data_IF_753163389568
#
_entry.id   IF_753163389568
#
_cell.length_a   1.000
_cell.length_b   1.000
_cell.length_c   1.000
_cell.angle_alpha   90.00
_cell.angle_beta   90.00
_cell.angle_gamma   90.00
#
_symmetry.space_group_name_H-M   'P 1'
#
loop_
_entity.id
_entity.type
_entity.pdbx_description
1 polymer ?
#
# COMPACT_ATOMS: atom_id res chain seq x y z
N UNK A 1 32.83 6.65 0.66
CA UNK A 1 31.49 8.01 0.31
C UNK A 1 30.22 7.17 0.37
N UNK A 2 29.36 7.49 1.38
CA UNK A 2 27.74 6.76 1.27
C UNK A 2 27.36 7.53 -0.11
N UNK A 3 26.61 6.76 -0.56
CA UNK A 3 25.46 7.26 -1.49
C UNK A 3 24.54 8.00 -1.52
N UNK A 4 24.37 9.12 -1.46
CA UNK A 4 22.89 10.03 -0.85
C UNK A 4 21.83 8.81 -0.75
N UNK A 5 20.62 9.42 -0.17
CA UNK A 5 19.42 8.50 -0.42
C UNK A 5 19.13 8.80 -1.82
N UNK A 6 18.70 7.31 -2.15
CA UNK A 6 18.04 6.95 -3.62
C UNK A 6 16.42 7.79 -3.51
N UNK A 7 15.90 8.44 -4.42
CA UNK A 7 14.66 9.06 -4.23
C UNK A 7 13.78 8.27 -5.34
N UNK A 8 12.30 7.86 -5.32
CA UNK A 8 11.98 6.78 -6.08
C UNK A 8 10.21 7.19 -6.41
N UNK A 9 9.97 6.87 -7.56
CA UNK A 9 8.37 7.09 -7.88
C UNK A 9 7.32 5.85 -6.27
N UNK A 10 6.18 6.14 -6.32
CA UNK A 10 5.29 5.59 -5.56
C UNK A 10 4.18 5.73 -5.75
N UNK A 11 3.59 4.59 -5.60
CA UNK A 11 1.62 4.90 -5.31
C UNK A 11 1.04 4.27 -3.82
N UNK A 12 0.32 4.57 -3.35
CA UNK A 12 0.18 4.54 -2.36
C UNK A 12 -1.58 4.38 -2.12
N UNK A 13 -2.03 2.82 -2.04
CA UNK A 13 -3.98 3.11 -1.58
C UNK A 13 -3.73 1.75 -0.56
N UNK A 14 -4.67 2.38 -0.18
CA UNK A 14 -5.88 1.33 1.35
C UNK A 14 -6.95 1.14 1.21
N UNK A 15 -7.12 -0.18 1.44
CA UNK A 15 -8.21 -1.15 1.08
C UNK A 15 -9.34 -1.20 2.58
N UNK A 16 -10.18 -1.30 2.63
CA UNK A 16 -10.82 -1.75 4.15
C UNK A 16 -11.22 -3.23 4.36
N UNK A 17 -10.02 -3.62 3.78
CA UNK A 17 -9.40 -5.08 4.11
C UNK A 17 -8.00 -5.90 3.68
N UNK A 18 -7.80 -7.01 4.44
CA UNK A 18 -6.61 -7.53 3.97
C UNK A 18 -6.32 -7.56 2.73
N UNK A 19 -5.04 -7.48 2.22
CA UNK A 19 -4.55 -7.87 0.93
C UNK A 19 -4.28 -8.63 0.27
N UNK A 20 -4.26 -9.88 1.49
CA UNK A 20 -3.88 -11.13 0.66
C UNK A 20 -2.43 -11.66 1.40
N UNK A 21 -1.26 -11.31 0.62
CA UNK A 21 0.20 -11.63 0.89
C UNK A 21 0.20 -10.97 2.79
N UNK A 22 0.53 -11.71 3.21
CA UNK A 22 1.13 -10.73 4.72
C UNK A 22 1.99 -9.49 4.59
N UNK A 23 1.99 -8.84 5.80
CA UNK A 23 2.85 -7.66 6.19
C UNK A 23 3.63 -8.08 5.54
N UNK A 24 4.40 -7.26 5.05
CA UNK A 24 6.18 -6.88 4.21
C UNK A 24 6.24 -6.40 3.23
N UNK A 25 8.02 -6.24 2.91
CA UNK A 25 8.46 -5.86 1.73
C UNK A 25 8.73 -6.96 0.90
N UNK A 26 8.37 -7.27 -0.56
CA UNK A 26 8.41 -7.68 -1.92
C UNK A 26 9.23 -7.43 -2.48
N UNK A 27 9.81 -8.22 -3.68
CA UNK A 27 10.56 -7.60 -4.74
C UNK A 27 10.06 -7.88 -5.97
N UNK A 28 9.40 -7.42 -6.96
CA UNK A 28 9.25 -7.67 -8.26
C UNK A 28 9.95 -7.44 -8.94
N UNK A 29 10.18 -8.81 -10.02
CA UNK A 29 11.32 -8.95 -11.17
C UNK A 29 10.64 -9.33 -12.56
N UNK A 30 10.94 -9.08 -13.36
CA UNK A 30 10.59 -9.31 -14.33
C UNK A 30 10.16 -11.03 -14.70
N UNK A 31 9.20 -11.86 -15.09
CA UNK A 31 8.74 -12.82 -15.62
C UNK A 31 10.10 -13.49 -16.13
N UNK A 32 10.87 -13.00 -17.14
CA UNK A 32 11.57 -13.13 -18.14
C UNK A 32 12.97 -13.33 -18.08
N UNK A 33 13.52 -12.50 -16.46
CA UNK A 33 14.25 -12.29 -16.24
C UNK A 33 15.14 -13.44 -14.97
N UNK A 34 15.97 -13.64 -15.28
CA UNK A 34 16.92 -15.06 -14.20
C UNK A 34 16.50 -14.71 -12.81
N UNK A 35 16.65 -15.07 -11.62
CA UNK A 35 16.19 -14.95 -10.35
C UNK A 35 17.58 -13.60 -10.06
N UNK A 36 18.41 -13.52 -10.67
CA UNK A 36 19.42 -12.19 -10.44
C UNK A 36 19.07 -11.17 -11.09
N UNK A 37 17.59 -11.14 -11.42
CA UNK A 37 17.16 -9.57 -12.38
C UNK A 37 17.00 -8.59 -11.08
N UNK A 38 17.49 -7.50 -11.68
CA UNK A 38 17.11 -6.22 -10.80
C UNK A 38 15.90 -5.51 -10.81
N UNK A 39 15.18 -5.79 -9.18
CA UNK A 39 13.92 -5.24 -8.83
C UNK A 39 13.23 -4.17 -9.86
N UNK A 40 12.59 -4.55 -9.97
CA UNK A 40 11.21 -3.10 -11.07
C UNK A 40 10.40 -2.22 -9.83
N UNK A 41 10.04 -3.15 -8.68
CA UNK A 41 9.44 -2.27 -7.93
C UNK A 41 9.76 -3.40 -6.42
N UNK A 42 9.08 -2.56 -6.09
CA UNK A 42 8.94 -2.27 -4.13
C UNK A 42 7.83 -2.62 -4.00
N UNK A 43 7.12 -4.13 -3.66
CA UNK A 43 5.46 -3.59 -2.88
C UNK A 43 5.92 -3.98 -1.09
N UNK A 44 5.17 -2.82 -0.83
CA UNK A 44 5.45 -2.94 0.43
C UNK A 44 3.73 -3.42 1.33
N UNK A 45 3.41 -3.93 1.76
CA UNK A 45 2.05 -4.51 2.28
C UNK A 45 2.38 -4.03 3.97
N UNK A 46 0.96 -3.44 4.59
CA UNK A 46 1.30 -2.97 6.01
C UNK A 46 -0.60 -3.50 6.28
N UNK A 47 -0.69 -4.11 7.65
CA UNK A 47 -2.27 -4.26 7.88
C UNK A 47 -2.38 -2.97 8.64
N UNK A 48 -2.74 -1.90 8.68
CA UNK A 48 -3.05 -0.65 9.57
C UNK A 48 -4.81 -1.01 10.19
N UNK A 49 -4.74 -1.13 11.45
CA UNK A 49 -5.73 -1.03 12.58
C UNK A 49 -6.29 0.06 12.55
N UNK A 50 -7.86 0.28 12.23
CA UNK A 50 -8.33 1.75 12.17
C UNK A 50 -7.78 2.19 13.64
N UNK A 51 -7.49 3.09 13.76
CA UNK A 51 -7.32 4.57 15.06
C UNK A 51 -8.89 4.74 15.27
N UNK A 52 -9.34 4.47 16.27
CA UNK A 52 -10.59 4.78 17.08
C UNK A 52 -10.60 6.33 17.22
N UNK A 53 -11.58 6.96 16.30
CA UNK A 53 -12.18 7.94 15.76
C UNK A 53 -12.18 8.70 17.48
N UNK A 54 -11.64 8.98 18.38
CA UNK A 54 -12.08 9.88 19.68
C UNK A 54 -12.81 11.35 18.76
N UNK A 55 -13.93 11.20 18.77
CA UNK A 55 -14.63 12.65 18.40
C UNK A 55 -14.88 13.49 20.22
N UNK A 56 -14.09 14.31 19.42
CA UNK A 56 -14.77 15.70 20.18
C UNK A 56 -15.64 15.99 20.61
N UNK A 57 -16.09 14.94 21.97
CA UNK A 57 -17.99 15.53 22.07
C UNK A 57 -17.58 16.30 23.66
N UNK A 58 -17.14 17.64 23.33
CA UNK A 58 -17.56 18.76 23.94
C UNK A 58 -18.73 18.66 24.73
N UNK A 59 -19.53 18.20 26.06
CA UNK A 59 -20.17 17.78 26.40
C UNK A 59 -21.81 18.39 26.16
N UNK A 60 -22.49 17.83 26.36
CA UNK A 60 -23.63 17.77 26.51
C UNK A 60 -24.18 16.53 27.58
N UNK A 61 -25.47 16.52 28.35
CA UNK A 61 -25.40 15.81 29.66
C UNK A 61 -26.37 14.92 29.05
N UNK A 62 -25.87 13.86 29.08
CA UNK A 62 -26.43 11.92 28.37
C UNK A 62 -27.69 11.76 29.05
N UNK A 63 -28.69 11.57 28.40
CA UNK A 63 -29.71 10.63 29.20
C UNK A 63 -28.88 9.34 29.24
N UNK A 64 -29.17 8.68 30.57
CA UNK A 64 -29.17 7.37 30.95
C UNK A 64 -29.24 6.33 29.67
N UNK A 65 -29.15 6.45 28.89
CA UNK A 65 -28.97 4.86 27.81
C UNK A 65 -27.99 4.24 28.23
N UNK A 66 -28.01 2.83 28.05
CA UNK A 66 -26.75 1.57 28.44
C UNK A 66 -26.02 2.31 27.15
N UNK A 67 -24.72 1.94 27.36
CA UNK A 67 -23.78 1.72 26.71
C UNK A 67 -23.74 1.37 25.21
N UNK A 68 -23.84 2.08 23.97
CA UNK A 68 -23.74 1.11 23.02
C UNK A 68 -21.97 0.28 23.01
N UNK A 69 -22.13 -0.98 22.14
CA UNK A 69 -20.76 -1.36 22.26
C UNK A 69 -20.06 -0.76 21.20
N UNK A 70 -18.40 -0.80 21.54
CA UNK A 70 -17.32 -0.22 21.02
C UNK A 70 -17.79 -0.99 19.23
N UNK A 71 -17.32 0.43 18.45
CA UNK A 71 -17.60 -0.52 17.14
C UNK A 71 -16.07 -1.75 17.32
N UNK A 72 -16.67 -3.14 16.43
CA UNK A 72 -15.52 -3.44 15.89
C UNK A 72 -14.30 -3.06 15.08
N UNK A 73 -13.16 -3.11 15.52
CA UNK A 73 -11.87 -2.98 14.53
C UNK A 73 -11.81 -3.47 13.33
N UNK A 74 -11.68 -2.58 12.31
CA UNK A 74 -11.97 -3.37 11.35
C UNK A 74 -10.31 -3.05 10.40
N UNK A 75 -9.79 -3.90 9.81
CA UNK A 75 -8.27 -4.17 9.58
C UNK A 75 -8.21 -3.56 7.94
N UNK A 76 -7.42 -2.41 8.02
CA UNK A 76 -7.11 -1.72 6.39
C UNK A 76 -6.01 -1.93 5.72
N UNK A 77 -6.49 -2.92 4.49
CA UNK A 77 -4.59 -3.35 4.13
C UNK A 77 -3.91 -1.90 3.21
N UNK A 78 -2.89 -1.22 3.69
CA UNK A 78 -2.05 -0.55 3.05
C UNK A 78 -1.11 -0.95 1.99
N UNK A 79 -1.30 -0.39 0.50
CA UNK A 79 -0.10 -1.08 -0.50
C UNK A 79 0.56 -0.02 -0.70
N UNK A 80 1.90 0.08 -1.05
CA UNK A 80 2.71 0.84 -1.45
C UNK A 80 3.55 0.35 -2.72
N UNK A 81 3.42 0.79 -3.62
CA UNK A 81 3.93 0.13 -5.16
C UNK A 81 5.47 1.33 -5.29
N UNK A 82 6.46 0.75 -5.10
CA UNK A 82 7.68 1.98 -5.51
C UNK A 82 8.40 1.36 -6.86
N UNK A 83 8.36 2.56 -7.76
CA UNK A 83 9.07 1.81 -8.90
C UNK A 83 10.68 1.93 -8.39
N UNK A 84 11.28 0.94 -8.45
CA UNK A 84 12.57 1.02 -8.17
C UNK A 84 13.57 1.01 -8.85
N UNK A 85 13.48 0.94 -10.68
CA UNK A 85 13.99 0.46 -11.90
C UNK A 85 14.39 2.21 -12.40
N UNK A 86 13.40 3.03 -11.88
CA UNK A 86 13.37 4.08 -12.13
C UNK A 86 13.54 5.46 -11.24
N UNK A 87 14.91 5.13 -10.50
CA UNK A 87 15.15 6.39 -9.52
C UNK A 87 15.21 7.80 -9.67
N UNK A 88 14.82 8.74 -9.49
CA UNK A 88 15.34 10.23 -9.55
C UNK A 88 16.58 10.40 -9.47
N UNK A 89 16.55 11.46 -10.33
CA UNK A 89 18.33 11.56 -9.78
C UNK A 89 18.97 12.36 -8.79
N UNK A 90 17.57 13.45 -8.60
CA UNK A 90 18.12 14.57 -7.10
C UNK A 90 16.41 14.61 -7.17
N UNK A 91 16.52 15.51 -5.57
CA UNK A 91 15.30 15.79 -4.83
C UNK A 91 14.25 16.95 -5.99
N UNK A 92 15.08 17.91 -7.00
CA UNK A 92 14.32 18.62 -7.57
C UNK A 92 13.32 17.87 -8.64
N UNK A 93 13.80 16.57 -9.31
CA UNK A 93 13.18 16.25 -10.08
C UNK A 93 12.32 15.42 -9.40
N UNK A 94 12.02 14.55 -8.09
CA UNK A 94 11.25 14.13 -6.99
C UNK A 94 10.46 14.87 -6.84
N UNK A 95 10.53 16.31 -6.99
CA UNK A 95 9.71 17.07 -6.15
C UNK A 95 9.14 17.72 -7.27
N UNK A 96 9.56 18.00 -8.56
CA UNK A 96 8.22 18.17 -10.16
C UNK A 96 7.85 17.14 -10.04
N UNK A 97 8.08 15.58 -9.94
CA UNK A 97 7.33 15.21 -10.26
C UNK A 97 6.17 14.70 -8.98
N UNK A 98 5.79 14.88 -7.77
CA UNK A 98 5.25 14.86 -7.00
C UNK A 98 4.53 16.16 -7.14
N UNK A 99 4.84 17.19 -7.65
CA UNK A 99 3.69 18.33 -7.89
C UNK A 99 2.57 17.86 -8.66
N UNK A 100 3.25 17.04 -9.63
CA UNK A 100 1.85 16.74 -10.50
C UNK A 100 1.63 15.25 -10.52
N UNK A 101 2.02 14.37 -9.93
CA UNK A 101 1.49 13.13 -9.47
C UNK A 101 0.37 12.90 -9.45
N UNK A 102 -0.64 12.29 -9.97
CA UNK A 102 -1.91 12.57 -10.09
C UNK A 102 -2.75 10.82 -9.96
N UNK A 103 -4.05 10.78 -10.96
CA UNK A 103 -4.48 9.91 -11.62
C UNK A 103 -3.70 8.64 -11.71
N UNK A 104 -3.27 9.21 -13.06
CA UNK A 104 -2.31 8.16 -13.84
C UNK A 104 -1.11 7.56 -13.13
N UNK A 105 -0.68 8.20 -12.53
CA UNK A 105 0.29 7.25 -11.39
C UNK A 105 -0.16 6.56 -10.42
N UNK A 106 -1.32 6.85 -10.02
CA UNK A 106 -2.23 6.02 -9.23
C UNK A 106 -2.32 4.88 -9.74
N UNK A 107 -3.17 4.64 -11.06
CA UNK A 107 -3.41 3.35 -12.18
C UNK A 107 -2.55 2.77 -12.62
N UNK A 108 -1.40 3.45 -12.98
CA UNK A 108 -0.24 2.71 -12.94
C UNK A 108 0.43 1.78 -11.77
N UNK A 109 0.36 2.47 -10.87
CA UNK A 109 0.25 1.64 -9.41
C UNK A 109 -0.49 0.45 -8.92
N UNK A 110 -1.60 0.78 -9.19
CA UNK A 110 -3.03 -0.35 -9.37
C UNK A 110 -2.69 -1.62 -10.46
N UNK A 111 -2.31 -1.67 -11.43
CA UNK A 111 -2.17 -2.12 -12.44
C UNK A 111 -0.84 -3.53 -12.22
N UNK A 112 0.02 -2.52 -11.36
CA UNK A 112 1.22 -3.55 -10.75
C UNK A 112 0.80 -4.73 -9.59
N UNK A 113 -0.04 -3.40 -8.72
CA UNK A 113 -0.36 -4.21 -7.66
C UNK A 113 -1.24 -5.66 -7.97
N UNK A 114 -2.27 -5.27 -8.88
CA UNK A 114 -3.27 -6.34 -9.29
C UNK A 114 -2.44 -7.41 -9.99
N UNK A 115 -1.57 -7.08 -10.84
CA UNK A 115 -0.76 -8.09 -11.30
C UNK A 115 -0.05 -9.33 -10.40
N UNK A 116 0.44 -8.15 -9.06
CA UNK A 116 1.19 -9.19 -8.50
C UNK A 116 0.26 -10.18 -7.38
N UNK A 117 -0.85 -9.16 -7.14
CA UNK A 117 -2.19 -10.09 -6.20
C UNK A 117 -2.76 -11.08 -6.86
N UNK A 118 -3.08 -10.91 -8.21
CA UNK A 118 -3.15 -12.21 -9.10
C UNK A 118 -2.41 -13.51 -9.23
N UNK A 119 -0.93 -12.94 -8.79
CA UNK A 119 -0.01 -14.31 -9.42
C UNK A 119 0.05 -14.93 -7.90
N UNK A 120 -0.01 -14.10 -6.64
CA UNK A 120 0.00 -14.66 -5.54
C UNK A 120 -1.19 -15.74 -5.08
N UNK A 121 -2.40 -14.88 -5.88
CA UNK A 121 -3.51 -16.14 -5.48
C UNK A 121 -3.22 -17.23 -6.36
N UNK A 122 -2.60 -17.53 -7.72
CA UNK A 122 -2.52 -18.50 -8.71
C UNK A 122 -1.27 -19.32 -7.86
N UNK A 123 -0.31 -18.76 -6.78
CA UNK A 123 0.94 -19.66 -6.72
C UNK A 123 0.24 -20.44 -4.80
N UNK A 124 -0.13 -19.47 -4.07
CA UNK A 124 -0.97 -19.74 -3.20
C UNK A 124 -2.24 -21.08 -3.13
N UNK A 125 -2.88 -21.56 -4.26
CA UNK A 125 -3.73 -22.25 -4.67
C UNK A 125 -5.08 -21.92 -3.76
N UNK A 126 -4.92 -20.87 -3.03
CA UNK A 126 -5.82 -20.48 -1.80
C UNK A 126 -6.85 -19.15 -2.18
N UNK A 127 -8.05 -19.49 -2.61
CA UNK A 127 -9.25 -19.45 -3.42
C UNK A 127 -10.07 -18.09 -2.47
N UNK A 128 -9.10 -18.18 -0.93
CA UNK A 128 -10.35 -17.14 0.11
C UNK A 128 -9.61 -15.97 -0.31
N UNK A 129 -8.37 -15.85 -0.68
CA UNK A 129 -7.61 -14.09 -1.15
C UNK A 129 -8.33 -13.60 -2.18
N UNK A 130 -9.85 -13.13 -1.83
CA UNK A 130 -10.94 -13.11 -2.71
C UNK A 130 -10.68 -12.01 -3.92
N UNK A 131 -11.31 -12.32 -5.11
CA UNK A 131 -10.60 -11.34 -6.05
C UNK A 131 -11.68 -10.15 -5.89
N UNK A 132 -11.20 -9.05 -6.03
CA UNK A 132 -11.70 -7.52 -6.43
C UNK A 132 -12.75 -7.82 -7.73
#
# INVERSE_FOLDING_TARGET
MSAGPRLFRFAQAEYPWPLGPPDGRYLLRRPDDSERAEPTHVLVFATLAAPERRRLLRGRPKRRAAPEPDPAPVPTGRATVIDVGRPFPDEDEAGRWLARAGEPDLEAGIAVLNSALHAFRLVSADPYLRPV
#
